data_IF_229331440220
#
_entry.id   IF_229331440220
#
_cell.length_a   1.000
_cell.length_b   1.000
_cell.length_c   1.000
_cell.angle_alpha   90.00
_cell.angle_beta   90.00
_cell.angle_gamma   90.00
#
_symmetry.space_group_name_H-M   'P 1'
#
loop_
_entity.id
_entity.type
_entity.pdbx_description
1 polymer ?
#
# COMPACT_ATOMS: atom_id res chain seq x y z
N UNK A 1 -10.08 17.07 9.07
CA UNK A 1 -8.99 18.09 9.13
C UNK A 1 -7.78 17.95 8.26
N UNK A 2 -7.56 16.83 7.35
CA UNK A 2 -6.57 17.21 6.58
C UNK A 2 -7.43 17.20 5.48
N UNK A 3 -9.14 16.45 5.36
CA UNK A 3 -9.36 16.69 4.28
C UNK A 3 -9.91 18.22 3.86
N UNK A 4 -9.73 19.38 4.65
CA UNK A 4 -10.03 20.53 4.39
C UNK A 4 -8.33 21.14 3.43
N UNK A 5 -7.31 20.29 3.47
CA UNK A 5 -5.84 20.49 2.72
C UNK A 5 -6.58 20.97 1.21
N UNK A 6 -5.65 21.91 0.69
CA UNK A 6 -5.68 21.86 -0.67
C UNK A 6 -5.19 20.36 -1.44
N UNK A 7 -6.19 20.25 -2.80
CA UNK A 7 -5.90 18.74 -3.41
C UNK A 7 -4.58 18.80 -3.73
N UNK A 8 -4.05 19.63 -4.14
CA UNK A 8 -2.15 19.17 -4.34
C UNK A 8 -1.67 18.66 -3.64
N UNK A 9 -2.04 19.00 -1.81
CA UNK A 9 -1.11 18.87 -1.14
C UNK A 9 -1.29 16.86 -0.61
N UNK A 10 -2.98 16.81 -0.44
CA UNK A 10 -3.03 15.25 -0.73
C UNK A 10 -2.68 14.62 -2.14
N UNK A 11 -2.53 15.24 -3.26
CA UNK A 11 -1.93 14.37 -4.61
C UNK A 11 -0.24 13.87 -3.51
N UNK A 12 -0.11 15.06 -3.55
CA UNK A 12 1.77 15.02 -2.84
C UNK A 12 1.69 13.99 -1.88
N UNK A 13 0.93 13.84 -1.07
CA UNK A 13 0.61 12.63 0.12
C UNK A 13 0.79 11.25 -0.39
N UNK A 14 -0.30 11.20 -1.53
CA UNK A 14 -0.35 10.03 -2.36
C UNK A 14 0.53 9.71 -2.77
N UNK A 15 1.41 10.57 -4.03
CA UNK A 15 2.48 10.75 -4.37
C UNK A 15 3.73 9.91 -3.45
N UNK A 16 3.87 10.55 -2.44
CA UNK A 16 4.95 10.41 -1.50
C UNK A 16 4.77 9.22 -0.70
N UNK A 17 3.78 9.09 -0.45
CA UNK A 17 3.43 7.23 0.23
C UNK A 17 3.25 6.25 -0.95
N UNK A 18 2.68 6.09 -2.10
CA UNK A 18 2.97 5.23 -3.01
C UNK A 18 4.61 5.31 -3.69
N UNK A 19 5.53 6.11 -3.19
CA UNK A 19 6.87 6.20 -4.01
C UNK A 19 7.30 5.80 -2.39
N UNK A 20 7.47 5.73 -1.23
CA UNK A 20 7.96 5.17 -0.37
C UNK A 20 7.29 3.37 -0.34
N UNK A 21 5.87 3.25 -0.54
CA UNK A 21 5.50 1.88 -0.71
C UNK A 21 6.53 1.28 -1.68
N UNK A 22 6.77 1.58 -3.27
CA UNK A 22 7.25 1.09 -4.36
C UNK A 22 8.54 0.61 -3.93
N UNK A 23 9.32 2.35 -3.28
CA UNK A 23 10.74 2.15 -2.91
C UNK A 23 11.25 0.64 -1.99
N UNK A 24 10.26 0.59 -1.07
CA UNK A 24 10.46 -0.29 -0.63
C UNK A 24 10.15 -1.92 -0.81
N UNK A 25 9.15 -1.60 -1.63
CA UNK A 25 9.25 -3.20 -2.08
C UNK A 25 9.69 -3.59 -3.35
N UNK A 26 10.68 -2.04 -3.72
CA UNK A 26 11.56 -2.74 -5.08
C UNK A 26 12.69 -2.87 -4.60
N UNK A 27 12.83 -2.64 -2.59
CA UNK A 27 14.46 -3.15 -2.30
C UNK A 27 14.20 -4.08 -1.44
N UNK A 28 12.46 -4.87 -1.06
CA UNK A 28 12.18 -6.09 -0.45
C UNK A 28 12.16 -7.07 -1.49
N UNK A 29 11.73 -6.97 -2.71
CA UNK A 29 11.46 -7.89 -3.85
C UNK A 29 12.43 -7.32 -5.26
N UNK A 30 13.86 -8.07 -5.59
CA UNK A 30 14.29 -8.02 -6.31
C UNK A 30 14.15 -8.56 -7.69
N UNK A 31 12.81 -8.21 -7.83
CA UNK A 31 12.26 -8.56 -9.08
C UNK A 31 11.89 -7.82 -10.08
N UNK A 32 12.60 -7.94 -11.49
CA UNK A 32 12.79 -7.20 -11.99
C UNK A 32 11.13 -6.43 -13.16
N UNK A 33 10.05 -7.47 -13.08
CA UNK A 33 9.48 -7.21 -13.73
C UNK A 33 8.25 -6.36 -12.29
N UNK A 34 8.72 -6.42 -11.17
CA UNK A 34 8.26 -5.66 -10.28
C UNK A 34 8.38 -4.32 -9.79
N UNK A 35 9.25 -3.53 -10.59
CA UNK A 35 9.59 -2.67 -10.48
C UNK A 35 8.47 -1.72 -10.94
N UNK A 36 7.89 -2.56 -12.06
CA UNK A 36 7.23 -1.80 -13.14
C UNK A 36 5.26 -2.01 -12.73
N UNK A 37 5.04 -3.04 -12.34
CA UNK A 37 3.94 -3.76 -11.80
C UNK A 37 3.87 -3.00 -10.71
N UNK A 38 4.28 -2.65 -9.74
CA UNK A 38 4.23 -2.22 -8.32
C UNK A 38 3.35 -0.59 -8.55
N UNK A 39 4.20 0.43 -8.93
CA UNK A 39 3.50 1.52 -9.15
C UNK A 39 2.36 1.71 -10.09
N UNK A 40 1.75 0.62 -11.11
CA UNK A 40 0.50 0.88 -11.90
C UNK A 40 -0.22 -0.11 -11.11
N UNK A 41 0.26 -0.99 -10.46
CA UNK A 41 -0.89 -1.43 -9.11
C UNK A 41 -1.78 -0.11 -8.45
N UNK A 42 -0.11 0.39 -7.76
CA UNK A 42 -0.66 1.12 -6.90
C UNK A 42 -1.71 2.69 -7.14
N UNK A 43 -1.12 2.62 -8.83
CA UNK A 43 -2.55 4.07 -9.82
C UNK A 43 -3.57 3.69 -10.32
N UNK A 44 -3.37 2.38 -10.41
CA UNK A 44 -4.92 1.35 -10.41
C UNK A 44 -5.92 1.68 -9.58
N UNK A 45 -4.96 1.19 -7.87
CA UNK A 45 -5.67 1.32 -6.83
C UNK A 45 -6.31 2.37 -6.54
N UNK A 46 -5.43 3.48 -6.88
CA UNK A 46 -5.98 5.26 -6.51
C UNK A 46 -7.07 5.73 -7.55
N UNK A 47 -6.95 5.08 -8.51
CA UNK A 47 -8.21 5.97 -9.76
C UNK A 47 -9.00 5.11 -9.07
N UNK A 48 -9.46 3.84 -8.78
CA UNK A 48 -10.59 2.79 -8.13
C UNK A 48 -11.23 3.12 -7.00
N UNK A 49 -10.10 3.46 -6.07
CA UNK A 49 -11.00 4.45 -4.58
C UNK A 49 -11.55 5.52 -4.49
N UNK A 50 -11.29 6.78 -5.73
CA UNK A 50 -11.60 7.54 -6.29
C UNK A 50 -12.91 7.46 -6.81
N UNK A 51 -12.87 6.53 -7.58
CA UNK A 51 -14.19 6.67 -8.20
C UNK A 51 -15.18 5.43 -8.08
N UNK A 52 -14.80 4.20 -6.64
CA UNK A 52 -15.37 3.50 -5.87
C UNK A 52 -16.26 4.82 -4.46
N UNK A 53 -15.60 5.81 -4.51
CA UNK A 53 -15.64 6.97 -3.53
C UNK A 53 -17.30 7.74 -4.19
N UNK A 54 -16.74 8.21 -5.66
CA UNK A 54 -18.20 8.75 -6.30
C UNK A 54 -19.36 7.61 -6.68
N UNK A 55 -19.21 6.58 -6.64
CA UNK A 55 -20.24 5.42 -6.67
C UNK A 55 -20.86 5.08 -5.27
N UNK A 56 -20.62 4.81 -4.22
CA UNK A 56 -20.80 5.14 -3.45
C UNK A 56 -22.00 5.88 -2.49
N UNK A 57 -22.89 5.05 -2.16
CA UNK A 57 -24.38 6.05 -1.46
C UNK A 57 -24.66 7.28 -0.89
N UNK A 58 -22.90 7.32 -0.24
CA UNK A 58 -22.58 8.68 0.35
C UNK A 58 -21.43 9.18 -0.39
N UNK A 59 -22.34 10.54 -0.71
CA UNK A 59 -20.69 10.49 -2.13
C UNK A 59 -19.60 11.54 -1.11
N UNK A 60 -18.56 10.53 -0.92
CA UNK A 60 -16.79 10.66 -0.36
C UNK A 60 -16.31 11.54 -1.28
N UNK A 61 -16.11 12.69 -0.66
CA UNK A 61 -15.14 13.79 -1.40
C UNK A 61 -13.62 13.04 -1.88
N UNK A 62 -13.31 13.62 -3.30
CA UNK A 62 -11.89 13.00 -3.52
C UNK A 62 -10.79 13.29 -2.79
N UNK A 63 -10.71 14.27 -1.49
CA UNK A 63 -10.18 14.38 -0.76
C UNK A 63 -9.72 13.25 0.67
N UNK A 64 -11.11 12.95 0.91
CA UNK A 64 -11.19 11.85 1.75
C UNK A 64 -10.99 10.34 1.36
N UNK A 65 -10.81 10.39 0.21
CA UNK A 65 -10.47 8.84 -0.54
C UNK A 65 -9.23 8.95 -0.75
N UNK A 66 -8.17 10.27 -0.96
CA UNK A 66 -6.49 10.55 -0.65
C UNK A 66 -5.90 10.22 0.24
N UNK A 67 -6.69 10.83 1.61
CA UNK A 67 -6.40 10.78 2.77
C UNK A 67 -6.46 9.16 3.16
N UNK A 68 -7.54 8.48 2.93
CA UNK A 68 -7.49 7.33 2.97
C UNK A 68 -6.23 6.00 2.56
N UNK A 69 -6.18 6.62 0.97
CA UNK A 69 -5.49 6.00 0.51
C UNK A 69 -3.95 6.08 0.74
N UNK A 70 -3.36 7.26 1.24
CA UNK A 70 -2.44 7.47 1.50
C UNK A 70 -1.54 7.20 2.70
N UNK A 71 -3.37 7.10 3.95
CA UNK A 71 -3.09 6.33 5.19
C UNK A 71 -2.76 4.32 5.03
N UNK A 72 -4.01 3.93 4.26
CA UNK A 72 -3.81 2.75 3.54
C UNK A 72 -2.04 2.13 2.68
N UNK A 73 -1.55 2.60 2.14
CA UNK A 73 -0.55 2.53 1.91
C UNK A 73 0.66 2.60 2.88
N UNK A 74 0.79 3.15 3.52
CA UNK A 74 1.41 3.82 4.86
C UNK A 74 1.66 2.70 5.77
N UNK A 75 0.00 2.34 6.40
CA UNK A 75 -0.05 1.30 7.30
C UNK A 75 0.38 0.03 6.30
N UNK A 76 0.38 -0.68 5.39
CA UNK A 76 0.72 -1.61 4.49
C UNK A 76 2.27 -1.71 4.63
N UNK A 77 2.62 -0.60 4.51
CA UNK A 77 4.96 -0.57 4.08
C UNK A 77 4.89 -0.70 5.58
N UNK A 78 4.56 0.08 6.30
CA UNK A 78 4.94 -0.63 7.71
C UNK A 78 4.17 -1.78 8.08
N UNK A 79 3.53 -2.12 7.80
CA UNK A 79 2.82 -3.85 8.54
C UNK A 79 3.53 -5.15 7.88
N UNK A 80 4.26 -4.76 6.83
CA UNK A 80 4.77 -5.81 5.59
C UNK A 80 6.48 -5.43 5.65
N UNK A 81 6.87 -4.12 6.68
CA UNK A 81 8.41 -4.15 7.07
C UNK A 81 8.71 -5.81 7.82
N UNK A 82 7.73 -5.89 8.88
CA UNK A 82 8.85 -7.23 9.29
C UNK A 82 9.33 -8.36 8.42
N UNK A 83 7.84 -8.70 7.31
CA UNK A 83 8.03 -9.62 6.23
C UNK A 83 9.22 -9.54 5.38
N UNK A 84 9.80 -7.84 5.26
CA UNK A 84 10.83 -7.76 4.09
C UNK A 84 12.11 -8.90 4.02
N UNK A 85 12.21 -9.18 4.85
CA UNK A 85 13.31 -10.31 4.90
C UNK A 85 13.10 -11.81 4.24
N UNK A 86 12.26 -12.16 4.14
CA UNK A 86 11.09 -13.05 4.03
C UNK A 86 10.94 -13.05 2.87
N UNK A 87 10.05 -11.78 2.27
CA UNK A 87 9.85 -11.12 1.07
C UNK A 87 11.69 -11.54 -0.16
N UNK A 88 11.99 -10.51 0.69
CA UNK A 88 13.64 -11.19 -0.29
C UNK A 88 13.97 -12.33 -0.18
N UNK A 89 13.75 -13.20 0.55
CA UNK A 89 14.22 -14.68 0.62
C UNK A 89 13.80 -15.30 -0.55
N UNK A 90 12.36 -15.36 -0.67
CA UNK A 90 11.05 -15.78 -1.72
C UNK A 90 11.59 -15.32 -3.12
N UNK A 91 11.69 -13.99 -3.35
CA UNK A 91 11.96 -13.38 -4.63
C UNK A 91 12.96 -13.89 -5.28
N UNK A 92 14.64 -13.75 -4.30
CA UNK A 92 15.65 -14.31 -4.90
C UNK A 92 15.80 -16.03 -5.16
N UNK A 93 15.18 -16.69 -4.83
CA UNK A 93 14.68 -17.86 -4.64
C UNK A 93 14.22 -17.96 -6.11
N UNK A 94 12.79 -17.13 -6.23
CA UNK A 94 12.51 -17.22 -7.89
C UNK A 94 12.82 -16.73 -8.88
N UNK A 95 13.72 -15.66 -8.61
CA UNK A 95 14.51 -15.12 -9.76
C UNK A 95 15.71 -16.29 -9.77
N UNK A 96 15.92 -17.53 -8.75
CA UNK A 96 17.15 -18.68 -8.79
C UNK A 96 16.27 -19.43 -9.87
N UNK A 97 14.65 -19.28 -10.20
CA UNK A 97 14.35 -20.62 -10.71
C UNK A 97 14.02 -21.23 -9.72
N UNK A 98 14.10 -21.25 -8.35
CA UNK A 98 13.29 -22.54 -7.68
C UNK A 98 12.24 -22.05 -7.07
N UNK A 99 11.23 -23.44 -8.02
CA UNK A 99 9.90 -23.16 -7.79
C UNK A 99 9.69 -24.08 -6.20
N UNK A 100 9.45 -23.26 -5.08
CA UNK A 100 8.54 -24.10 -4.20
C UNK A 100 7.60 -24.09 -4.40
N UNK A 101 6.54 -25.70 -3.92
CA UNK A 101 5.38 -25.96 -4.32
C UNK A 101 4.92 -25.00 -3.22
N UNK A 102 5.43 -24.37 -1.84
CA UNK A 102 4.44 -23.48 -1.11
C UNK A 102 5.61 -22.57 -0.62
N UNK A 103 4.72 -21.62 -0.39
CA UNK A 103 6.23 -20.26 -0.14
C UNK A 103 5.26 -19.94 1.50
N UNK A 104 5.30 -20.62 2.56
CA UNK A 104 4.63 -20.33 3.97
C UNK A 104 4.43 -19.02 4.53
N UNK A 105 3.66 -18.11 4.08
CA UNK A 105 3.90 -17.02 5.28
C UNK A 105 3.14 -16.82 6.55
N UNK A 106 4.17 -17.02 7.32
CA UNK A 106 3.97 -16.87 8.99
C UNK A 106 2.59 -16.38 8.94
N UNK A 107 1.45 -16.42 10.22
CA UNK A 107 0.65 -15.83 10.35
C UNK A 107 0.97 -14.35 11.27
N UNK A 108 1.75 -14.58 11.65
CA UNK A 108 2.22 -12.98 13.10
C UNK A 108 2.50 -12.37 11.71
N UNK A 109 2.61 -12.21 10.51
CA UNK A 109 3.42 -11.32 9.65
C UNK A 109 2.08 -10.82 9.05
N UNK A 110 1.29 -11.41 8.61
CA UNK A 110 0.31 -11.15 8.18
C UNK A 110 -0.86 -10.54 9.21
N UNK A 111 -0.96 -10.82 10.25
CA UNK A 111 -1.43 -10.54 11.60
C UNK A 111 -0.96 -8.53 11.73
N UNK A 112 0.31 -8.82 11.79
CA UNK A 112 0.71 -7.69 11.62
C UNK A 112 0.34 -6.77 10.41
N UNK A 113 0.58 -6.98 9.18
CA UNK A 113 -0.19 -6.19 8.20
C UNK A 113 -1.46 -5.87 8.43
N UNK A 114 -2.33 -6.46 8.52
CA UNK A 114 -3.32 -6.46 9.10
C UNK A 114 -3.99 -5.25 9.97
N UNK A 115 -3.14 -5.69 11.62
CA UNK A 115 -3.74 -4.79 12.08
C UNK A 115 -2.91 -3.71 11.61
N UNK A 116 -2.05 -3.33 11.39
CA UNK A 116 -0.98 -2.51 11.27
C UNK A 116 -2.25 -1.42 9.83
N UNK A 117 -2.62 -1.83 8.97
CA UNK A 117 -3.77 -1.50 7.74
C UNK A 117 -4.64 -1.11 8.64
N UNK A 118 -5.41 -1.57 9.44
CA UNK A 118 -6.78 -1.49 11.00
C UNK A 118 -6.13 -0.12 11.30
N UNK A 119 -5.52 0.05 11.67
CA UNK A 119 -4.94 0.57 13.01
C UNK A 119 -4.69 2.21 12.28
N UNK A 120 -4.05 2.11 10.79
CA UNK A 120 -3.63 3.12 10.52
C UNK A 120 -4.91 4.02 9.40
N UNK A 121 -5.70 3.20 9.01
CA UNK A 121 -6.74 3.59 7.93
C UNK A 121 -7.95 4.00 9.46
N UNK A 122 -8.11 3.53 10.25
CA UNK A 122 -8.70 4.21 11.35
C UNK A 122 -8.66 5.76 11.93
N UNK A 123 -6.99 6.17 11.81
CA UNK A 123 -6.35 7.04 12.15
C UNK A 123 -6.68 8.01 10.93
N UNK A 124 -6.98 7.54 9.74
CA UNK A 124 -6.79 8.40 8.43
C UNK A 124 -8.11 8.48 8.20
N UNK A 125 -9.42 7.96 8.84
CA UNK A 125 -10.57 8.67 8.93
C UNK A 125 -11.20 9.43 10.25
N UNK A 126 -10.35 9.29 11.60
CA UNK A 126 -10.73 9.91 12.47
C UNK A 126 -9.49 11.65 12.19
N UNK A 127 -8.96 11.71 11.17
CA UNK A 127 -7.88 12.59 11.07
C UNK A 127 -8.66 13.39 9.53
N UNK A 128 -9.45 12.74 8.62
CA UNK A 128 -9.82 13.05 7.31
C UNK A 128 -10.81 14.28 7.79
#
# INVERSE_FOLDING_TARGET
MLASLPLAYLLLMAVVATFLFCFAMAKWVPVRKGRVAWPLICGACCLGMILVGRLQYQNWSAQHMLVLYSFGWTGLTIGLFPSRRLMHKYATEINKGVKREKYEFPARYQIAAISSVIIVTFLGILLS
#
